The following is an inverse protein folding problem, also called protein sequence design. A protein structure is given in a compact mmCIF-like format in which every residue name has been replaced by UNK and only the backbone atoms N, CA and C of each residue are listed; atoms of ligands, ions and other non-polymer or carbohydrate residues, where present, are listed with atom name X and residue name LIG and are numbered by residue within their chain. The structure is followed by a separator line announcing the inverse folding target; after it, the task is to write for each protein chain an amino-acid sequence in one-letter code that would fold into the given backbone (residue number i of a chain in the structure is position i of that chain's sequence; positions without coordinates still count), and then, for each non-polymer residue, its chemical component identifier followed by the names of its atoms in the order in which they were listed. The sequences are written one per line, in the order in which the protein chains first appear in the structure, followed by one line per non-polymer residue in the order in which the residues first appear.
data_IF_147030002834
#
_entry.id   IF_147030002834
#
_cell.length_a   1.000
_cell.length_b   1.000
_cell.length_c   1.000
_cell.angle_alpha   90.00
_cell.angle_beta   90.00
_cell.angle_gamma   90.00
#
_symmetry.space_group_name_H-M   'P 1'
#
loop_
_entity.id
_entity.type
_entity.pdbx_description
1 polymer ?
#
# COMPACT_ATOMS: atom_id res chain seq x y z
N UNK A 1 19.54 -2.54 29.59
CA UNK A 1 17.99 -3.66 29.02
C UNK A 1 17.82 -2.76 27.69
N UNK A 2 18.38 -3.34 26.18
CA UNK A 2 17.77 -3.16 25.18
C UNK A 2 16.61 -3.17 24.49
N UNK A 3 16.36 -1.85 24.40
CA UNK A 3 14.68 -1.59 24.21
C UNK A 3 14.51 -2.35 22.86
N UNK A 4 13.62 -3.05 22.37
CA UNK A 4 13.78 -3.84 21.31
C UNK A 4 12.37 -2.83 20.44
N UNK A 5 13.38 -1.99 19.67
CA UNK A 5 13.01 -1.22 18.82
C UNK A 5 11.30 -2.07 18.19
N UNK A 6 9.89 -1.84 18.49
CA UNK A 6 8.96 -2.42 17.78
C UNK A 6 7.78 -1.44 17.56
N UNK A 7 8.76 0.01 17.28
CA UNK A 7 8.29 1.36 16.70
C UNK A 7 7.27 1.25 15.10
N UNK A 8 7.67 0.11 14.26
CA UNK A 8 7.58 0.08 12.94
C UNK A 8 6.01 -0.22 12.88
N UNK A 9 5.72 -0.82 14.41
CA UNK A 9 3.88 -1.48 14.28
C UNK A 9 3.06 -0.25 14.28
N UNK A 10 3.58 1.01 14.64
CA UNK A 10 2.80 2.34 14.68
C UNK A 10 2.85 3.27 13.64
N UNK A 11 3.75 3.43 12.98
CA UNK A 11 3.93 4.39 11.98
C UNK A 11 4.95 3.83 11.01
N UNK A 12 4.76 3.87 9.72
CA UNK A 12 5.61 3.62 8.89
C UNK A 12 6.63 5.15 8.37
N UNK A 13 6.21 6.16 8.64
CA UNK A 13 7.39 7.32 8.70
C UNK A 13 8.31 7.53 9.54
N UNK A 14 8.28 6.41 10.16
CA UNK A 14 9.60 6.18 11.52
C UNK A 14 10.71 5.62 11.14
N UNK A 15 10.19 4.60 10.02
CA UNK A 15 11.30 3.70 9.05
C UNK A 15 12.27 4.45 8.44
N UNK A 16 13.76 4.39 8.59
CA UNK A 16 14.50 5.08 7.97
C UNK A 16 14.20 4.34 6.00
N UNK A 17 14.65 4.88 5.16
CA UNK A 17 14.04 4.62 3.88
C UNK A 17 14.47 2.85 3.72
N UNK A 18 15.85 2.36 4.16
CA UNK A 18 16.19 1.83 3.85
C UNK A 18 15.50 0.80 4.54
N UNK A 19 15.06 0.91 5.78
CA UNK A 19 14.37 0.24 6.64
C UNK A 19 12.64 -0.55 6.31
N UNK A 20 12.28 1.01 5.42
CA UNK A 20 11.14 1.37 4.36
C UNK A 20 11.25 0.47 3.15
N UNK A 21 11.98 -0.12 2.60
CA UNK A 21 12.35 -0.73 1.26
C UNK A 21 12.59 -2.15 1.40
N UNK A 22 13.16 -2.48 2.79
CA UNK A 22 13.27 -3.98 3.25
C UNK A 22 12.00 -4.10 3.39
N UNK A 23 10.92 -3.49 4.27
CA UNK A 23 9.18 -3.75 4.62
C UNK A 23 8.78 -3.98 3.30
N UNK A 24 8.81 -3.19 2.05
CA UNK A 24 7.62 -3.41 1.55
C UNK A 24 8.32 -4.59 0.61
N UNK A 25 9.50 -4.69 0.22
CA UNK A 25 10.07 -5.84 -0.19
C UNK A 25 9.87 -7.64 0.90
N UNK A 26 9.62 -7.29 1.91
CA UNK A 26 9.15 -8.26 2.83
C UNK A 26 6.98 -8.69 2.86
N UNK A 27 6.61 -7.25 2.51
CA UNK A 27 5.23 -7.74 2.04
C UNK A 27 4.82 -8.10 1.02
N UNK A 28 6.21 -7.53 -0.17
CA UNK A 28 6.00 -8.78 -1.50
C UNK A 28 6.20 -9.82 -1.53
N UNK A 29 7.07 -10.42 -0.58
CA UNK A 29 7.48 -11.71 0.11
C UNK A 29 6.15 -12.47 0.62
N UNK A 30 5.29 -12.02 1.66
CA UNK A 30 4.32 -12.36 1.82
C UNK A 30 3.39 -12.44 0.95
N UNK A 31 3.17 -11.91 -0.17
CA UNK A 31 2.37 -11.19 -1.31
C UNK A 31 2.56 -12.95 -2.21
N UNK A 32 3.94 -13.19 -2.79
CA UNK A 32 4.24 -14.47 -3.19
C UNK A 32 3.75 -15.65 -2.49
N UNK A 33 4.25 -15.76 -0.98
CA UNK A 33 3.85 -16.84 0.19
C UNK A 33 2.56 -16.98 -0.12
N UNK A 34 1.17 -16.18 -0.27
CA UNK A 34 0.03 -16.08 -0.04
C UNK A 34 -0.63 -16.69 -1.66
N UNK A 35 0.67 -16.69 -2.89
CA UNK A 35 -0.16 -17.36 -4.07
C UNK A 35 0.79 -18.34 -4.24
N UNK A 36 1.56 -19.54 -2.92
CA UNK A 36 1.69 -20.56 -3.09
C UNK A 36 3.54 -20.84 -3.04
N UNK A 37 4.01 -19.72 -3.27
CA UNK A 37 5.32 -19.74 -3.43
C UNK A 37 6.15 -20.18 -1.83
N UNK A 38 7.18 -20.67 -1.45
CA UNK A 38 7.69 -21.04 -0.13
C UNK A 38 8.33 -20.13 -0.05
N UNK A 39 8.51 -20.13 1.41
CA UNK A 39 9.16 -18.87 1.83
C UNK A 39 10.94 -18.55 1.91
N UNK A 40 11.50 -19.66 1.04
CA UNK A 40 12.72 -20.08 0.60
C UNK A 40 12.96 -18.66 -0.52
N UNK A 41 12.03 -19.25 -1.62
CA UNK A 41 11.55 -18.55 -3.11
C UNK A 41 10.99 -17.54 -2.90
N UNK A 42 10.40 -17.03 -2.13
CA UNK A 42 9.93 -15.78 -2.02
C UNK A 42 11.15 -14.34 -1.47
N UNK A 43 11.91 -15.02 -0.74
CA UNK A 43 13.52 -14.84 -0.07
C UNK A 43 14.09 -14.55 -1.46
N UNK A 44 14.66 -15.16 -2.19
CA UNK A 44 15.46 -15.53 -3.08
C UNK A 44 14.78 -14.08 -4.04
N UNK A 45 13.05 -14.42 -4.32
CA UNK A 45 12.72 -13.37 -5.58
C UNK A 45 13.16 -11.95 -5.23
N UNK A 46 12.54 -11.69 -3.67
CA UNK A 46 12.93 -9.78 -3.19
C UNK A 46 13.90 -10.24 -2.66
N UNK A 47 15.01 -10.89 -2.80
CA UNK A 47 16.11 -10.26 -2.46
C UNK A 47 16.41 -10.22 -1.14
N UNK A 48 15.54 -10.07 -0.09
CA UNK A 48 15.03 -10.41 1.27
C UNK A 48 15.36 -11.17 2.26
N UNK A 49 16.40 -11.28 2.92
CA UNK A 49 16.81 -12.43 3.89
C UNK A 49 15.44 -13.20 4.38
N UNK A 50 15.35 -14.62 5.08
CA UNK A 50 14.10 -14.99 5.49
C UNK A 50 14.31 -14.36 6.86
N UNK A 51 15.07 -13.58 7.90
CA UNK A 51 14.82 -13.45 9.02
C UNK A 51 14.04 -11.86 9.34
N UNK A 52 14.52 -11.18 7.68
CA UNK A 52 13.73 -9.56 7.32
C UNK A 52 12.44 -10.20 7.29
N UNK A 53 12.17 -10.58 6.29
CA UNK A 53 10.87 -11.08 6.11
C UNK A 53 10.15 -11.60 7.28
N UNK A 54 11.01 -12.59 8.27
CA UNK A 54 9.89 -12.88 9.47
C UNK A 54 9.67 -11.65 10.43
N UNK A 55 11.00 -10.86 10.46
CA UNK A 55 10.69 -9.48 11.59
C UNK A 55 9.99 -8.83 11.28
N UNK A 56 9.75 -8.44 9.55
CA UNK A 56 8.59 -7.36 9.58
C UNK A 56 7.03 -7.68 9.06
N UNK A 57 7.28 -9.72 8.58
CA UNK A 57 5.66 -9.98 8.60
C UNK A 57 5.52 -11.47 9.28
N UNK A 58 6.12 -11.46 9.91
CA UNK A 58 6.48 -12.67 10.81
C UNK A 58 5.14 -13.21 11.41
N UNK A 59 4.49 -12.55 11.73
CA UNK A 59 2.82 -12.28 12.58
C UNK A 59 1.71 -12.99 11.50
N UNK A 60 2.25 -12.46 10.64
CA UNK A 60 1.26 -12.71 9.40
C UNK A 60 1.16 -14.59 8.63
N UNK A 61 2.69 -14.86 9.42
CA UNK A 61 3.59 -16.27 9.15
C UNK A 61 2.61 -17.45 9.76
N UNK A 62 2.46 -18.20 9.61
CA UNK A 62 2.19 -19.86 10.82
C UNK A 62 3.21 -20.81 9.44
N UNK A 63 3.42 -21.77 10.69
CA UNK A 63 3.60 -23.32 10.08
C UNK A 63 2.39 -24.59 9.93
N UNK A 64 2.63 -24.67 8.86
CA UNK A 64 1.61 -26.04 8.51
C UNK A 64 2.18 -27.41 7.86
N UNK A 65 2.53 -28.27 8.53
CA UNK A 65 2.75 -29.47 7.93
C UNK A 65 4.16 -29.26 7.53
N UNK A 66 5.21 -28.87 9.07
CA UNK A 66 6.47 -27.88 8.06
C UNK A 66 6.87 -26.67 7.25
N UNK A 67 5.85 -26.61 6.38
CA UNK A 67 5.72 -25.53 5.48
C UNK A 67 5.05 -24.45 6.39
N UNK A 68 6.19 -23.22 6.01
CA UNK A 68 5.34 -22.01 6.38
C UNK A 68 4.00 -21.07 5.25
N UNK A 69 2.97 -21.38 5.67
CA UNK A 69 2.45 -20.82 4.82
C UNK A 69 1.75 -19.19 5.31
N UNK A 70 1.11 -18.32 4.65
CA UNK A 70 0.85 -17.23 5.08
C UNK A 70 -0.71 -17.01 5.72
N UNK A 71 -1.56 -15.94 6.41
CA UNK A 71 -2.40 -16.01 6.98
C UNK A 71 -3.74 -15.27 6.34
N UNK A 72 -4.69 -15.51 6.00
CA UNK A 72 -5.67 -14.54 5.17
C UNK A 72 -5.75 -13.59 5.47
N UNK A 73 -5.63 -12.93 6.89
CA UNK A 73 -5.88 -11.80 7.11
C UNK A 73 -4.16 -11.55 7.75
N UNK A 74 -3.90 -9.96 7.71
CA UNK A 74 -3.03 -9.35 8.65
C UNK A 74 -3.52 -7.79 8.94
N UNK A 75 -2.48 -7.64 10.02
CA UNK A 75 -3.33 -6.05 10.56
C UNK A 75 -1.58 -5.14 10.26
N UNK A 76 -1.02 -5.93 8.82
CA UNK A 76 0.68 -4.50 8.58
C UNK A 76 -0.09 -3.32 7.81
N UNK A 77 0.92 -2.53 8.70
CA UNK A 77 0.77 -1.36 7.65
C UNK A 77 1.15 -1.16 6.55
N UNK A 78 0.56 -0.28 5.64
CA UNK A 78 0.49 -0.14 4.39
C UNK A 78 0.23 1.69 3.90
N UNK A 79 1.47 2.39 2.97
CA UNK A 79 1.21 3.41 2.68
C UNK A 79 0.82 3.30 1.17
N UNK A 80 -0.32 3.63 1.02
CA UNK A 80 -0.90 4.12 -0.44
C UNK A 80 -1.44 5.05 -0.52
N UNK A 81 -1.58 5.47 -1.99
CA UNK A 81 -2.40 6.68 -2.46
C UNK A 81 -3.38 6.38 -2.53
N UNK A 82 -4.46 7.85 -2.23
CA UNK A 82 -5.96 7.53 -2.55
C UNK A 82 -5.95 8.55 -3.21
N UNK A 83 -7.06 9.20 -4.54
CA UNK A 83 -7.60 10.86 -4.38
C UNK A 83 -8.72 10.53 -3.37
N UNK A 84 -8.82 12.17 -3.27
CA UNK A 84 -9.57 12.85 -2.40
C UNK A 84 -9.78 14.08 -2.48
N UNK A 85 -11.19 14.56 -2.86
CA UNK A 85 -11.34 16.50 -2.86
C UNK A 85 -9.84 16.47 -3.97
N UNK A 86 -9.79 16.65 -5.28
CA UNK A 86 -9.52 16.90 -6.16
C UNK A 86 -7.77 16.55 -6.45
N UNK A 87 -6.43 15.62 -5.26
CA UNK A 87 -5.82 15.89 -5.36
C UNK A 87 -5.40 14.28 -5.15
N UNK A 88 -4.04 14.02 -4.88
CA UNK A 88 -3.71 12.65 -4.59
C UNK A 88 -3.01 13.05 -3.18
N UNK A 89 -3.38 11.97 -2.60
CA UNK A 89 -3.40 11.74 -1.00
C UNK A 89 -2.72 10.59 -0.07
N UNK A 90 -1.32 10.58 -0.44
CA UNK A 90 -1.12 9.36 0.73
C UNK A 90 -1.45 9.19 1.88
N UNK A 91 -2.18 8.43 2.11
CA UNK A 91 -2.45 7.56 3.78
C UNK A 91 -1.70 6.20 4.19
N UNK A 92 -1.66 6.26 5.50
CA UNK A 92 -1.37 4.82 5.82
C UNK A 92 -2.70 3.71 6.72
N UNK A 93 -2.51 2.84 6.02
CA UNK A 93 -3.96 2.14 6.30
C UNK A 93 -3.44 0.97 6.90
N UNK A 94 -4.31 -0.10 8.33
CA UNK A 94 -3.92 -1.28 9.06
C UNK A 94 -4.79 -1.97 7.89
N UNK A 95 -3.60 -3.23 7.34
CA UNK A 95 -4.53 -4.27 6.93
C UNK A 95 -4.83 -4.42 5.60
N UNK A 96 -5.03 -5.84 5.40
CA UNK A 96 -5.35 -6.27 3.99
C UNK A 96 -6.33 -5.79 3.05
N UNK A 97 -7.63 -5.84 4.12
CA UNK A 97 -9.00 -5.42 3.47
C UNK A 97 -9.04 -3.76 3.28
N UNK A 98 -8.32 -2.83 3.78
CA UNK A 98 -8.72 -1.60 3.59
C UNK A 98 -7.26 -1.53 2.05
N UNK A 99 -6.34 -2.35 2.18
CA UNK A 99 -5.38 -1.62 1.24
C UNK A 99 -5.80 -2.73 -0.04
N UNK A 100 -6.57 -3.81 0.16
CA UNK A 100 -7.25 -4.25 -1.39
C UNK A 100 -8.51 -3.15 -1.76
N UNK A 101 -8.94 -2.73 -0.86
CA UNK A 101 -9.90 -1.79 -1.60
C UNK A 101 -9.66 -0.82 -1.83
N UNK A 102 -8.57 -0.05 -1.62
CA UNK A 102 -7.78 1.02 -2.20
C UNK A 102 -6.91 0.63 -3.31
N UNK A 103 -6.80 -0.76 -3.47
CA UNK A 103 -6.10 -1.37 -4.50
C UNK A 103 -7.02 -1.43 -5.69
N UNK A 104 -8.51 -1.83 -5.42
CA UNK A 104 -10.07 -1.85 -6.31
C UNK A 104 -10.15 -0.56 -6.44
N UNK A 105 -10.39 0.37 -6.10
CA UNK A 105 -10.31 1.50 -6.46
C UNK A 105 -9.67 2.24 -7.40
N UNK A 106 -8.46 2.01 -7.66
CA UNK A 106 -7.26 2.36 -8.64
C UNK A 106 -7.70 1.70 -9.60
N UNK A 107 -7.93 0.14 -9.46
CA UNK A 107 -8.19 -0.57 -10.66
C UNK A 107 -9.61 -0.02 -11.07
N UNK A 108 -10.44 0.39 -10.63
CA UNK A 108 -11.44 0.94 -11.09
C UNK A 108 -11.36 2.23 -11.87
N UNK A 109 -10.51 3.17 -11.55
CA UNK A 109 -9.65 4.35 -12.05
C UNK A 109 -9.12 3.68 -13.56
N UNK A 110 -8.20 3.08 -13.37
CA UNK A 110 -7.50 2.22 -14.49
C UNK A 110 -8.08 2.00 -15.67
N UNK A 111 -9.65 2.00 -15.29
CA UNK A 111 -11.00 0.98 -16.38
C UNK A 111 -11.74 2.12 -16.89
N UNK A 112 -10.99 3.44 -16.35
CA UNK A 112 -12.51 4.32 -16.44
C UNK A 112 -11.92 4.96 -18.40
N UNK A 113 -12.88 4.44 -18.91
CA UNK A 113 -13.54 4.74 -20.56
C UNK A 113 -14.08 6.26 -19.89
N UNK A 114 -13.64 6.62 -20.85
CA UNK A 114 -14.46 8.13 -20.79
C UNK A 114 -15.80 8.11 -20.85
N UNK A 115 -16.48 8.33 -19.70
CA UNK A 115 -17.33 8.56 -19.18
C UNK A 115 -18.21 7.36 -18.58
N UNK A 116 -17.52 6.39 -18.19
CA UNK A 116 -18.30 5.56 -17.50
C UNK A 116 -18.13 5.32 -15.92
N UNK A 117 -18.89 6.53 -15.29
CA UNK A 117 -19.43 7.12 -14.13
C UNK A 117 -19.69 5.68 -12.55
N UNK A 118 -20.43 4.54 -13.62
CA UNK A 118 -21.04 3.70 -12.81
C UNK A 118 -19.69 2.79 -12.26
N UNK A 119 -18.65 2.56 -12.73
CA UNK A 119 -17.31 1.86 -12.10
C UNK A 119 -17.07 2.42 -11.13
N UNK A 120 -17.42 3.68 -10.24
CA UNK A 120 -17.00 3.97 -9.23
C UNK A 120 -17.90 4.57 -8.20
N UNK A 121 -19.02 4.50 -8.56
CA UNK A 121 -20.25 4.49 -7.72
C UNK A 121 -20.46 3.64 -6.39
N UNK A 122 -19.86 2.06 -6.88
CA UNK A 122 -19.33 1.50 -5.56
C UNK A 122 -18.59 1.95 -4.11
N UNK A 123 -17.70 3.32 -4.32
CA UNK A 123 -16.49 3.63 -4.04
C UNK A 123 -17.23 4.98 -2.73
N UNK A 124 -18.61 5.78 -3.54
CA UNK A 124 -19.17 6.96 -3.09
C UNK A 124 -19.35 7.20 -1.38
N UNK A 125 -19.86 5.59 -0.78
CA UNK A 125 -20.11 5.85 0.58
C UNK A 125 -18.95 5.26 1.16
N UNK A 126 -17.74 5.06 0.92
CA UNK A 126 -16.78 4.07 1.17
C UNK A 126 -15.69 5.13 1.99
N UNK A 127 -15.88 4.94 3.53
CA UNK A 127 -14.82 6.06 4.44
C UNK A 127 -13.64 4.99 4.90
N UNK A 128 -12.39 5.70 4.70
CA UNK A 128 -11.39 4.93 5.17
C UNK A 128 -10.48 5.63 6.05
N UNK A 129 -10.52 5.14 7.54
CA UNK A 129 -9.68 5.44 8.69
C UNK A 129 -8.78 5.02 8.33
N UNK A 130 -7.36 5.81 8.69
CA UNK A 130 -5.94 5.73 8.36
C UNK A 130 -5.57 5.69 9.69
N UNK A 131 -4.49 5.64 10.14
CA UNK A 131 -3.88 5.16 11.46
C UNK A 131 -3.33 6.51 12.26
N UNK A 132 -3.95 7.47 11.86
CA UNK A 132 -3.95 8.76 12.83
C UNK A 132 -5.38 9.01 13.07
N UNK A 133 -6.60 8.41 12.57
CA UNK A 133 -7.58 8.47 12.75
C UNK A 133 -8.46 9.10 11.75
N UNK A 134 -7.74 9.95 10.96
CA UNK A 134 -8.23 10.79 10.12
C UNK A 134 -9.30 10.28 8.97
N UNK A 135 -10.60 10.31 8.87
CA UNK A 135 -11.66 9.66 7.68
C UNK A 135 -11.28 10.67 6.63
N UNK A 136 -10.93 9.17 5.50
CA UNK A 136 -10.76 9.76 3.97
C UNK A 136 -12.32 9.43 3.60
N UNK A 137 -12.35 9.86 2.17
CA UNK A 137 -13.14 9.49 1.05
C UNK A 137 -12.61 9.57 -0.28
N UNK A 138 -13.30 8.49 -1.28
CA UNK A 138 -12.61 8.33 -2.10
C UNK A 138 -13.21 9.49 -3.15
N UNK A 139 -12.11 10.10 -3.95
CA UNK A 139 -12.63 10.86 -4.96
C UNK A 139 -13.62 10.16 -6.08
N UNK A 140 -15.04 10.65 -6.74
CA UNK A 140 -15.65 9.70 -7.39
C UNK A 140 -16.39 10.31 -9.10
N UNK A 141 -15.81 11.64 -8.93
CA UNK A 141 -15.65 12.81 -10.05
C UNK A 141 -14.84 12.64 -10.99
N UNK A 142 -15.20 12.27 -12.35
CA UNK A 142 -14.26 11.96 -13.21
C UNK A 142 -13.45 12.69 -14.03
N UNK A 143 -13.90 14.06 -13.86
CA UNK A 143 -13.76 15.04 -14.40
C UNK A 143 -12.01 15.99 -13.05
N UNK A 144 -12.54 15.41 -11.94
CA UNK A 144 -11.45 16.05 -10.73
C UNK A 144 -10.41 14.81 -11.06
N UNK A 145 -10.71 13.49 -11.26
CA UNK A 145 -9.92 12.23 -11.55
C UNK A 145 -9.02 12.50 -12.54
N UNK A 146 -9.63 12.91 -13.56
CA UNK A 146 -8.29 13.28 -14.60
C UNK A 146 -7.81 14.55 -14.68
N UNK A 147 -8.18 15.23 -14.05
CA UNK A 147 -7.23 16.35 -13.43
C UNK A 147 -6.31 15.86 -12.46
N UNK A 148 -6.27 14.99 -11.51
CA UNK A 148 -5.30 14.44 -10.43
C UNK A 148 -4.75 13.44 -11.70
N UNK A 149 -4.76 12.92 -12.01
CA UNK A 149 -3.99 11.90 -13.21
C UNK A 149 -2.78 12.62 -14.61
N UNK A 150 -3.65 14.06 -14.75
CA UNK A 150 -2.98 14.68 -15.91
C UNK A 150 -1.96 15.57 -15.13
N UNK A 151 -2.36 15.80 -13.39
CA UNK A 151 -1.02 16.54 -13.01
C UNK A 151 0.35 15.77 -12.13
N UNK A 152 0.34 13.95 -12.33
CA UNK A 152 0.77 12.92 -11.93
C UNK A 152 1.48 12.69 -13.33
N UNK A 153 1.18 12.99 -14.28
CA UNK A 153 1.81 12.50 -15.90
C UNK A 153 2.60 13.98 -15.95
N UNK A 154 2.43 15.01 -15.78
CA UNK A 154 2.86 16.10 -15.90
C UNK A 154 3.78 16.34 -14.84
N UNK A 155 4.72 16.23 -13.95
CA UNK A 155 5.56 16.69 -12.86
C UNK A 155 6.22 17.60 -12.99
N UNK A 156 6.88 17.63 -13.93
CA UNK A 156 8.28 18.35 -14.50
C UNK A 156 8.15 19.03 -15.68
N UNK A 157 7.35 20.32 -16.03
CA UNK A 157 7.30 21.64 -16.71
C UNK A 157 7.78 22.77 -15.73
N UNK A 158 7.56 23.04 -14.70
CA UNK A 158 7.66 24.01 -13.59
C UNK A 158 9.11 24.35 -13.30
N UNK A 159 9.91 23.28 -12.87
CA UNK A 159 11.32 23.38 -12.26
C UNK A 159 12.60 24.32 -13.40
N UNK A 160 12.36 23.50 -14.60
CA UNK A 160 13.49 24.32 -15.49
C UNK A 160 14.15 25.51 -15.81
N UNK A 161 12.64 26.44 -15.74
CA UNK A 161 12.71 27.55 -16.22
C UNK A 161 13.08 28.69 -14.91
N UNK A 162 13.18 28.38 -13.82
CA UNK A 162 13.67 29.07 -12.47
C UNK A 162 14.92 29.46 -12.25
N UNK A 163 16.51 28.89 -12.88
CA UNK A 163 17.39 29.22 -13.07
C UNK A 163 18.08 29.93 -13.96
N UNK A 164 17.83 31.27 -13.73
CA UNK A 164 18.63 32.33 -15.21
C UNK A 164 19.07 33.17 -13.09
#
# INVERSE_FOLDING_TARGET
MKRRNENWKVDLDLLTPKQLAKYHDSIEALYLIRHGSLLKKASKITRVSVSTIKKYVGSTLRVNNRKTIARKSDSLLRKMSIYENGKEVFIQVKGRKKASLIGKYHSAIGRLDQNDMTKLQSFQEIKIRDIKGKVHKFEINVDKIKQILERIEEPEFFDIYRSN
#
